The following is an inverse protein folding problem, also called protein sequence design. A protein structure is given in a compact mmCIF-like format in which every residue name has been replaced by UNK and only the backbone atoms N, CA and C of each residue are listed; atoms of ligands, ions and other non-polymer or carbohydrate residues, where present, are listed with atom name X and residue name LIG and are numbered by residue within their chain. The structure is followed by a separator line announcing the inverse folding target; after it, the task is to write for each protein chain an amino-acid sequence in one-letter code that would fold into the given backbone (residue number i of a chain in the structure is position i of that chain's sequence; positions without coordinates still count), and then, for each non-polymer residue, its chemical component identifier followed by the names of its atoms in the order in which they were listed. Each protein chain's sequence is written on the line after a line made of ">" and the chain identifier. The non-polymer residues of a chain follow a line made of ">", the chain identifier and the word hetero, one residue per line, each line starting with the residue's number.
data_IF_579215399364
#
_entry.id   IF_579215399364
#
_cell.length_a   1.000
_cell.length_b   1.000
_cell.length_c   1.000
_cell.angle_alpha   90.00
_cell.angle_beta   90.00
_cell.angle_gamma   90.00
#
_symmetry.space_group_name_H-M   'P 1'
#
loop_
_entity.id
_entity.type
_entity.pdbx_description
1 polymer ?
#
# COMPACT_ATOMS: atom_id res chain seq x y z
N UNK A 1 -49.26 -47.05 49.33
CA UNK A 1 -47.84 -47.46 50.13
C UNK A 1 -46.39 -46.92 49.64
N UNK A 2 -45.74 -46.45 50.79
CA UNK A 2 -44.33 -46.21 50.52
C UNK A 2 -43.65 -45.31 49.46
N UNK A 3 -42.65 -44.66 50.20
CA UNK A 3 -41.73 -43.60 49.90
C UNK A 3 -40.75 -44.41 49.33
N UNK A 4 -39.81 -43.73 48.14
CA UNK A 4 -38.28 -43.56 48.97
C UNK A 4 -37.66 -42.42 47.30
N UNK A 5 -37.25 -41.35 47.73
CA UNK A 5 -36.02 -40.78 46.79
C UNK A 5 -34.40 -40.87 46.58
N UNK A 6 -34.34 -40.95 45.48
CA UNK A 6 -32.80 -40.68 45.53
C UNK A 6 -32.39 -39.62 44.34
N UNK A 7 -31.82 -38.65 44.94
CA UNK A 7 -31.14 -37.34 43.81
C UNK A 7 -29.91 -38.14 43.32
N UNK A 8 -29.96 -37.30 41.78
CA UNK A 8 -27.74 -37.34 41.33
C UNK A 8 -28.43 -36.99 39.75
N UNK A 9 -28.23 -35.30 39.73
CA UNK A 9 -27.10 -34.69 39.58
C UNK A 9 -26.89 -34.54 37.87
N UNK A 10 -27.35 -33.09 37.51
CA UNK A 10 -27.22 -32.38 36.43
C UNK A 10 -26.05 -32.40 35.76
N UNK A 11 -26.16 -32.76 34.61
CA UNK A 11 -24.45 -32.36 33.87
C UNK A 11 -25.07 -31.57 32.78
N UNK A 12 -24.87 -30.78 33.15
CA UNK A 12 -24.85 -29.35 31.44
C UNK A 12 -23.48 -29.51 31.14
N UNK A 13 -23.49 -30.09 29.95
CA UNK A 13 -22.32 -30.53 29.18
C UNK A 13 -21.96 -28.71 28.70
N UNK A 14 -21.39 -28.28 29.15
CA UNK A 14 -20.46 -26.72 29.30
C UNK A 14 -20.61 -26.48 27.40
N UNK A 15 -21.21 -25.39 27.14
CA UNK A 15 -20.57 -25.24 25.70
C UNK A 15 -19.23 -24.60 26.02
N UNK A 16 -17.82 -25.53 26.04
CA UNK A 16 -16.47 -24.79 26.25
C UNK A 16 -16.52 -23.61 24.94
N UNK A 17 -16.94 -22.42 25.34
CA UNK A 17 -16.34 -21.20 25.05
C UNK A 17 -14.64 -21.06 25.34
N UNK A 18 -14.68 -21.55 23.51
CA UNK A 18 -12.74 -21.43 23.25
C UNK A 18 -13.14 -20.15 23.19
N UNK A 19 -12.54 -19.02 23.75
CA UNK A 19 -11.71 -17.66 24.00
C UNK A 19 -10.59 -18.07 23.26
N UNK A 20 -10.71 -17.70 21.74
CA UNK A 20 -9.28 -17.79 20.93
C UNK A 20 -8.76 -16.32 21.10
N UNK A 21 -7.50 -16.45 22.21
CA UNK A 21 -7.11 -15.81 22.49
C UNK A 21 -6.63 -14.91 21.25
N UNK A 22 -7.07 -13.87 20.63
CA UNK A 22 -6.66 -13.32 19.77
C UNK A 22 -5.68 -11.66 20.45
N UNK A 23 -4.46 -11.89 20.46
CA UNK A 23 -4.05 -10.60 20.59
C UNK A 23 -3.99 -9.74 19.81
N UNK A 24 -5.57 -8.69 19.80
CA UNK A 24 -5.66 -7.42 18.62
C UNK A 24 -4.90 -6.55 19.54
N UNK A 25 -3.99 -5.91 18.50
CA UNK A 25 -3.41 -4.72 19.13
C UNK A 25 -4.86 -3.99 19.47
N UNK A 26 -4.67 -2.67 20.72
CA UNK A 26 -5.84 -2.10 20.49
C UNK A 26 -6.00 -1.35 19.66
N UNK A 27 -7.13 -1.15 19.03
CA UNK A 27 -7.25 -0.45 17.94
C UNK A 27 -7.64 0.80 18.50
N UNK A 28 -7.12 1.70 17.78
CA UNK A 28 -7.06 3.40 18.22
C UNK A 28 -8.52 3.80 17.90
N UNK A 29 -9.41 4.48 18.58
CA UNK A 29 -10.78 4.66 18.91
C UNK A 29 -10.79 6.02 17.31
N UNK A 30 -9.98 6.92 17.19
CA UNK A 30 -9.93 7.97 16.46
C UNK A 30 -9.71 7.09 14.96
N UNK A 31 -9.21 6.15 14.62
CA UNK A 31 -8.63 5.45 13.32
C UNK A 31 -9.86 4.68 13.22
N UNK A 32 -10.81 3.95 14.32
CA UNK A 32 -11.92 3.28 14.14
C UNK A 32 -12.81 3.90 13.16
N UNK A 33 -13.02 5.38 14.41
CA UNK A 33 -14.15 6.69 13.48
C UNK A 33 -13.37 6.84 12.32
N UNK A 34 -12.37 6.95 11.79
CA UNK A 34 -12.25 7.18 10.20
C UNK A 34 -12.13 6.09 9.72
N UNK A 35 -11.79 5.34 9.35
CA UNK A 35 -12.39 4.24 8.82
C UNK A 35 -14.17 4.06 8.22
N UNK A 36 -14.90 4.24 9.28
CA UNK A 36 -16.32 4.45 9.30
C UNK A 36 -16.88 5.92 7.78
N UNK A 37 -15.68 6.18 7.84
CA UNK A 37 -15.95 7.89 6.94
C UNK A 37 -15.27 7.15 5.07
N UNK A 38 -14.77 6.17 5.25
CA UNK A 38 -14.12 5.78 4.04
C UNK A 38 -15.13 5.11 3.41
N UNK A 39 -15.15 5.59 1.72
CA UNK A 39 -16.29 5.78 0.46
C UNK A 39 -15.97 4.70 0.66
N UNK A 40 -16.20 3.42 0.45
CA UNK A 40 -16.66 1.94 -0.20
C UNK A 40 -18.01 1.59 0.05
N UNK A 41 -18.47 0.67 -0.97
CA UNK A 41 -19.41 0.25 -0.31
C UNK A 41 -19.53 -1.35 0.76
N UNK A 42 -19.03 -0.79 1.88
CA UNK A 42 -19.43 -1.91 3.33
C UNK A 42 -20.72 -2.41 3.32
N UNK A 43 -20.93 -3.66 3.47
CA UNK A 43 -22.19 -4.30 3.68
C UNK A 43 -22.55 -4.08 5.52
N UNK A 44 -23.41 -4.75 5.97
CA UNK A 44 -23.76 -4.47 7.16
C UNK A 44 -23.15 -5.78 8.05
N UNK A 45 -22.11 -6.76 7.24
CA UNK A 45 -20.77 -6.93 8.06
C UNK A 45 -19.47 -6.62 8.49
N UNK A 46 -19.67 -5.11 7.24
CA UNK A 46 -17.96 -4.43 7.32
C UNK A 46 -17.41 -4.75 6.36
N UNK A 47 -17.98 -5.21 5.40
CA UNK A 47 -17.01 -6.06 4.24
C UNK A 47 -17.38 -5.44 2.90
N UNK A 48 -16.42 -4.78 2.01
CA UNK A 48 -16.64 -4.43 0.47
C UNK A 48 -16.80 -5.58 -0.61
N UNK A 49 -17.37 -5.42 -1.43
CA UNK A 49 -17.41 -6.33 -2.63
C UNK A 49 -16.17 -6.73 -3.09
N UNK A 50 -15.35 -6.82 -2.58
CA UNK A 50 -13.64 -7.47 -2.88
C UNK A 50 -13.30 -8.15 -1.38
N UNK A 51 -13.91 -7.43 -0.51
CA UNK A 51 -13.78 -8.90 0.62
C UNK A 51 -12.61 -7.69 1.80
N UNK A 52 -12.69 -6.46 1.19
CA UNK A 52 -12.08 -5.41 2.07
C UNK A 52 -12.98 -5.24 3.33
N UNK A 53 -12.14 -5.40 4.57
CA UNK A 53 -12.81 -5.43 6.00
C UNK A 53 -12.45 -3.96 6.58
N UNK A 54 -13.45 -3.28 7.17
CA UNK A 54 -13.33 -2.21 8.18
C UNK A 54 -12.67 -2.94 9.03
N UNK A 55 -12.89 -3.95 10.16
CA UNK A 55 -12.15 -4.10 11.04
C UNK A 55 -9.69 -4.15 10.96
N UNK A 56 -10.22 -4.90 9.30
CA UNK A 56 -8.73 -5.31 9.17
C UNK A 56 -8.22 -4.07 8.71
N UNK A 57 -8.73 -3.41 8.62
CA UNK A 57 -8.16 -1.32 8.02
C UNK A 57 -8.31 -1.06 9.33
N UNK A 58 -9.00 -0.92 9.96
CA UNK A 58 -8.61 -0.39 11.59
C UNK A 58 -7.43 -0.58 12.24
N UNK A 59 -7.08 -2.50 11.99
CA UNK A 59 -6.06 -2.99 12.86
C UNK A 59 -4.80 -2.08 11.99
N UNK A 60 -4.60 -2.46 10.56
CA UNK A 60 -3.34 -2.05 9.82
C UNK A 60 -3.12 0.00 9.95
N UNK A 61 -4.26 0.65 10.06
CA UNK A 61 -4.31 1.77 9.95
C UNK A 61 -3.92 2.51 11.45
N UNK A 62 -4.29 1.84 12.67
CA UNK A 62 -3.50 2.00 13.76
C UNK A 62 -1.87 1.71 14.11
N UNK A 63 -1.59 0.84 13.15
CA UNK A 63 -0.34 -0.01 13.42
C UNK A 63 0.53 0.84 12.36
N UNK A 64 0.15 1.11 10.98
CA UNK A 64 1.16 2.15 9.99
C UNK A 64 0.62 3.46 10.74
N UNK A 65 -0.12 4.17 11.38
CA UNK A 65 -0.30 5.42 12.03
C UNK A 65 0.73 5.70 12.90
N UNK A 66 1.27 4.98 13.70
CA UNK A 66 2.53 5.43 14.53
C UNK A 66 3.76 5.15 13.51
N UNK A 67 3.87 4.26 13.21
CA UNK A 67 4.88 4.53 12.27
C UNK A 67 5.32 5.48 10.61
N UNK A 68 4.41 5.86 10.54
CA UNK A 68 3.90 7.29 9.54
C UNK A 68 4.31 8.40 9.98
N UNK A 69 3.49 8.97 11.65
CA UNK A 69 3.64 9.82 12.64
C UNK A 69 4.82 9.92 13.20
N UNK A 70 5.46 8.87 13.93
CA UNK A 70 6.66 9.04 14.79
C UNK A 70 8.12 8.20 14.43
N UNK A 71 7.81 7.24 13.91
CA UNK A 71 8.88 6.56 13.13
C UNK A 71 9.47 7.16 11.87
N UNK A 72 8.93 7.15 10.45
CA UNK A 72 9.06 7.61 9.09
C UNK A 72 8.55 9.40 9.02
N UNK A 73 7.82 9.84 10.01
CA UNK A 73 7.74 11.14 10.26
C UNK A 73 7.07 11.42 8.80
N UNK A 74 6.17 11.15 7.68
CA UNK A 74 5.99 11.06 6.84
C UNK A 74 5.93 12.98 6.37
N UNK A 75 5.79 13.23 5.52
CA UNK A 75 5.52 14.29 5.10
C UNK A 75 4.75 14.73 3.69
N UNK A 76 3.62 15.03 3.10
CA UNK A 76 2.90 15.22 2.33
C UNK A 76 3.22 16.70 1.73
N UNK A 77 3.11 16.85 0.52
CA UNK A 77 3.24 18.06 -0.28
C UNK A 77 2.21 17.86 -1.90
N UNK A 78 1.30 18.25 -1.99
CA UNK A 78 0.41 18.92 -3.07
C UNK A 78 -0.73 17.61 -2.53
N UNK A 79 -1.23 17.23 -1.68
CA UNK A 79 -1.75 16.26 -1.38
C UNK A 79 -3.23 16.49 -1.55
N UNK A 80 -3.27 17.86 -1.93
CA UNK A 80 -4.63 18.80 -1.99
C UNK A 80 -5.24 18.34 -3.86
N UNK A 81 -4.23 17.86 -4.56
CA UNK A 81 -4.38 17.53 -5.74
C UNK A 81 -5.18 15.81 -6.12
N UNK A 82 -4.71 15.56 -5.10
CA UNK A 82 -5.37 14.23 -5.17
C UNK A 82 -7.19 14.54 -5.35
N UNK A 83 -8.30 13.62 -5.88
CA UNK A 83 -9.38 13.83 -6.14
C UNK A 83 -9.80 13.01 -4.75
N UNK A 84 -10.64 13.83 -4.01
CA UNK A 84 -11.76 13.24 -3.06
C UNK A 84 -12.41 12.26 -3.09
N UNK A 85 -12.79 12.02 -4.19
CA UNK A 85 -14.04 10.90 -5.07
C UNK A 85 -13.64 10.39 -6.49
N UNK A 86 -14.23 9.58 -6.74
CA UNK A 86 -13.78 9.02 -8.19
C UNK A 86 -12.43 8.10 -8.27
N UNK A 87 -12.40 7.52 -9.23
CA UNK A 87 -11.15 7.01 -9.89
C UNK A 87 -9.83 7.66 -9.86
N UNK A 88 -8.80 7.42 -9.65
CA UNK A 88 -7.76 7.80 -9.92
C UNK A 88 -6.54 6.51 -9.50
N UNK A 89 -5.35 7.27 -10.13
CA UNK A 89 -4.13 6.46 -10.37
C UNK A 89 -3.25 6.87 -9.84
N UNK A 90 -2.78 6.60 -8.75
CA UNK A 90 -1.25 7.57 -7.86
C UNK A 90 -0.24 6.34 -8.68
N UNK A 91 0.40 7.29 -9.34
CA UNK A 91 1.98 6.21 -9.79
C UNK A 91 2.78 7.12 -9.12
N UNK A 92 3.79 6.20 -8.54
CA UNK A 92 5.09 6.75 -7.77
C UNK A 92 5.88 5.78 -8.04
N UNK A 93 7.17 6.23 -7.79
CA UNK A 93 8.66 5.18 -7.67
C UNK A 93 8.63 4.56 -6.60
N UNK A 94 9.05 3.21 -6.91
CA UNK A 94 9.31 2.39 -5.62
C UNK A 94 10.56 2.33 -5.59
N UNK A 95 10.83 1.84 -4.14
CA UNK A 95 12.38 2.24 -3.16
C UNK A 95 12.31 1.76 -2.14
N UNK A 96 13.48 1.03 -1.80
CA UNK A 96 13.47 0.67 -0.15
C UNK A 96 13.40 -0.96 0.21
N UNK A 97 14.01 -1.53 -0.28
CA UNK A 97 14.03 -2.91 -0.39
C UNK A 97 12.43 -4.11 -0.12
N UNK A 98 11.57 -3.00 0.94
CA UNK A 98 10.59 -3.35 0.99
C UNK A 98 9.82 -2.15 0.91
N UNK A 99 8.23 -2.60 0.89
CA UNK A 99 7.30 -2.11 0.06
C UNK A 99 6.87 -1.05 1.36
N UNK A 100 7.75 -0.72 1.81
CA UNK A 100 7.19 1.04 2.99
C UNK A 100 6.69 1.79 2.30
N UNK A 101 7.41 2.42 1.85
CA UNK A 101 6.46 3.47 0.27
C UNK A 101 5.08 3.36 -0.31
N UNK A 102 4.80 2.25 -0.45
CA UNK A 102 3.47 2.02 -0.82
C UNK A 102 2.72 1.73 1.04
N UNK A 103 3.25 1.71 1.60
CA UNK A 103 2.56 1.47 2.82
C UNK A 103 2.36 2.94 3.53
N UNK A 104 3.20 3.54 3.44
CA UNK A 104 3.34 5.11 4.10
C UNK A 104 2.12 5.86 2.72
N UNK A 105 2.34 5.62 1.34
CA UNK A 105 1.17 6.13 0.56
C UNK A 105 0.28 6.00 0.72
N UNK A 106 -0.48 4.91 0.86
CA UNK A 106 -1.36 4.57 1.26
C UNK A 106 -2.09 4.71 2.70
N UNK A 107 -1.14 5.01 4.23
CA UNK A 107 -1.71 5.35 5.17
C UNK A 107 -1.87 7.14 5.03
N UNK A 108 -1.08 7.85 4.01
CA UNK A 108 -1.50 9.17 3.60
C UNK A 108 -2.63 9.84 3.06
N UNK A 109 -3.09 8.83 2.48
CA UNK A 109 -4.37 8.98 1.74
C UNK A 109 -5.01 8.74 3.10
N UNK A 110 -5.35 7.83 3.82
CA UNK A 110 -6.16 7.42 4.67
C UNK A 110 -6.27 8.61 6.36
N UNK A 111 -4.96 8.87 6.50
CA UNK A 111 -4.67 10.08 7.61
C UNK A 111 -5.02 11.69 6.96
N UNK A 112 -4.69 11.43 5.53
CA UNK A 112 -4.36 13.25 5.60
C UNK A 112 -5.61 13.65 4.58
N UNK A 113 -6.49 12.68 3.62
CA UNK A 113 -7.09 13.11 2.90
C UNK A 113 -9.21 13.56 3.52
N UNK A 114 -9.28 14.11 3.11
CA UNK A 114 -11.10 14.53 3.81
C UNK A 114 -12.27 14.09 3.03
N UNK A 115 -12.87 13.87 2.57
CA UNK A 115 -12.79 12.28 3.15
C UNK A 115 -11.98 10.98 3.18
N UNK A 116 -11.38 10.11 4.38
CA UNK A 116 -10.23 9.27 3.84
C UNK A 116 -10.27 8.42 2.84
N UNK A 117 -9.55 8.23 1.98
CA UNK A 117 -9.58 7.56 1.06
C UNK A 117 -8.75 5.65 1.32
N UNK A 118 -8.87 4.61 0.64
CA UNK A 118 -8.23 4.00 0.55
C UNK A 118 -7.92 3.53 -0.43
N UNK A 119 -6.27 4.02 -0.70
CA UNK A 119 -5.65 3.00 -2.08
C UNK A 119 -5.33 1.76 -2.33
N UNK A 120 -6.04 1.01 -3.40
CA UNK A 120 -5.39 -0.31 -3.40
C UNK A 120 -4.25 -0.48 -4.71
N UNK A 121 -3.32 -1.02 -3.92
CA UNK A 121 -2.07 -1.48 -4.14
C UNK A 121 -2.47 -3.09 -5.20
N UNK A 122 -1.34 -3.36 -5.91
CA UNK A 122 -1.21 -4.78 -6.77
C UNK A 122 -0.52 -5.67 -6.06
N UNK A 123 -0.38 -6.31 -5.10
CA UNK A 123 0.52 -7.15 -4.33
C UNK A 123 1.20 -7.86 -5.32
N UNK A 124 2.50 -8.23 -5.41
CA UNK A 124 3.70 -9.14 -5.35
C UNK A 124 2.79 -10.43 -5.24
N UNK A 125 3.11 -11.77 -6.49
CA UNK A 125 2.24 -13.14 -6.11
C UNK A 125 3.07 -13.51 -4.81
N UNK A 126 3.98 -13.29 -4.44
CA UNK A 126 5.05 -13.81 -3.63
C UNK A 126 4.10 -13.68 -1.53
N UNK A 127 3.73 -12.90 -1.95
CA UNK A 127 2.53 -12.33 -0.66
C UNK A 127 1.69 -13.65 -0.43
N UNK A 128 1.37 -14.64 -1.23
CA UNK A 128 0.52 -15.43 -1.28
C UNK A 128 1.28 -16.65 -0.66
N UNK A 129 2.75 -16.67 -0.71
CA UNK A 129 3.29 -17.82 0.00
C UNK A 129 3.27 -17.91 1.39
N UNK A 130 3.06 -16.49 1.81
CA UNK A 130 2.95 -16.04 3.52
C UNK A 130 1.90 -16.66 4.15
N UNK A 131 1.96 -17.69 5.57
CA UNK A 131 0.85 -18.14 5.67
C UNK A 131 0.20 -16.93 6.66
N UNK A 132 -1.13 -16.84 5.99
CA UNK A 132 -2.01 -15.62 6.80
C UNK A 132 -2.01 -14.39 5.68
N UNK A 133 -0.86 -13.73 5.06
CA UNK A 133 -0.52 -13.15 3.95
C UNK A 133 -1.30 -12.22 3.34
N UNK A 134 -1.77 -13.36 2.62
CA UNK A 134 -2.67 -13.20 1.07
C UNK A 134 -4.75 -13.13 2.30
N UNK A 135 -4.55 -13.48 2.75
CA UNK A 135 -6.19 -13.29 3.56
C UNK A 135 -5.67 -11.64 4.24
N UNK A 136 -4.65 -10.95 4.93
CA UNK A 136 -4.60 -9.74 5.31
C UNK A 136 -4.59 -8.67 4.20
N UNK A 137 -3.78 -9.00 3.18
CA UNK A 137 -3.57 -8.23 2.02
C UNK A 137 -4.98 -8.11 1.20
N UNK A 138 -5.47 -9.03 1.36
CA UNK A 138 -7.12 -8.95 0.44
C UNK A 138 -8.02 -8.32 1.32
N UNK A 139 -7.82 -8.21 2.66
CA UNK A 139 -9.22 -7.54 3.49
C UNK A 139 -7.95 -6.55 3.83
N UNK A 140 -7.41 -5.97 3.51
CA UNK A 140 -6.88 -4.30 3.71
C UNK A 140 -6.40 -3.83 2.46
N UNK A 141 -7.18 -4.19 1.50
CA UNK A 141 -7.39 -3.82 -0.12
C UNK A 141 -6.53 -3.76 -1.24
N UNK A 142 -5.15 -4.94 -0.87
CA UNK A 142 -4.07 -5.03 -1.35
C UNK A 142 -4.13 -6.57 -2.08
N UNK A 143 -3.78 -6.74 -3.30
CA UNK A 143 -4.58 -7.59 -3.92
C UNK A 143 -4.03 -8.34 -5.25
N UNK A 144 -3.40 -9.75 -5.58
CA UNK A 144 -3.08 -10.04 -6.22
C UNK A 144 -2.50 -9.42 -7.70
N UNK A 145 -1.64 -8.85 -8.35
CA UNK A 145 -1.44 -8.74 -9.70
C UNK A 145 -1.91 -8.93 -10.70
N UNK A 146 -3.54 -8.67 -11.12
CA UNK A 146 -3.70 -9.19 -12.23
C UNK A 146 -4.12 -7.74 -13.09
N UNK A 147 -4.31 -8.07 -14.41
CA UNK A 147 -4.59 -6.68 -14.93
C UNK A 147 -6.24 -6.16 -14.45
N UNK A 148 -6.99 -7.22 -14.90
CA UNK A 148 -8.70 -7.18 -15.31
C UNK A 148 -9.01 -6.90 -13.92
N UNK A 149 -8.44 -7.10 -12.67
CA UNK A 149 -8.00 -6.94 -10.82
C UNK A 149 -8.19 -5.34 -11.27
N UNK A 150 -7.48 -4.58 -11.72
CA UNK A 150 -6.43 -3.06 -11.79
C UNK A 150 -7.90 -2.60 -12.46
N UNK A 151 -8.22 -2.93 -13.84
CA UNK A 151 -9.57 -2.48 -14.65
C UNK A 151 -10.77 -2.18 -13.57
N UNK A 152 -11.07 -3.46 -13.04
CA UNK A 152 -12.70 -3.40 -12.36
C UNK A 152 -12.54 -2.65 -11.19
N UNK A 153 -11.35 -2.39 -10.86
CA UNK A 153 -10.97 -1.71 -9.33
C UNK A 153 -11.50 -0.23 -10.11
N UNK A 154 -10.76 0.24 -11.04
CA UNK A 154 -11.26 1.45 -11.64
C UNK A 154 -12.40 1.75 -12.25
N UNK A 155 -13.14 0.94 -12.61
CA UNK A 155 -14.24 0.81 -12.90
C UNK A 155 -15.12 1.21 -12.31
N UNK A 156 -15.14 0.87 -10.93
CA UNK A 156 -15.81 0.61 -9.73
C UNK A 156 -15.31 2.24 -8.49
N UNK A 157 -14.79 2.72 -9.76
CA UNK A 157 -14.40 4.35 -9.11
C UNK A 157 -13.77 4.21 -7.70
N UNK A 158 -12.32 3.13 -8.16
CA UNK A 158 -11.55 2.82 -6.72
C UNK A 158 -10.30 3.88 -6.90
N UNK A 159 -9.45 4.27 -5.54
CA UNK A 159 -8.17 4.60 -5.78
C UNK A 159 -7.24 3.24 -6.30
N UNK A 160 -6.62 3.75 -7.25
CA UNK A 160 -5.46 2.96 -7.27
C UNK A 160 -3.77 3.04 -7.12
N UNK A 161 -3.02 2.57 -6.92
CA UNK A 161 -1.60 2.78 -6.29
C UNK A 161 -0.47 1.72 -6.89
N UNK A 162 -0.23 2.15 -8.20
CA UNK A 162 0.66 1.61 -8.97
C UNK A 162 2.32 2.29 -9.14
N UNK A 163 3.15 0.89 -8.74
CA UNK A 163 4.68 1.38 -8.91
C UNK A 163 4.86 0.66 -10.31
N UNK A 164 5.24 1.27 -11.39
CA UNK A 164 5.44 1.09 -12.72
C UNK A 164 6.83 0.60 -12.76
N UNK A 165 7.82 0.69 -12.21
CA UNK A 165 8.83 0.13 -12.02
C UNK A 165 9.67 -1.08 -11.73
N UNK A 166 8.30 -1.93 -11.04
CA UNK A 166 7.61 -3.37 -10.30
C UNK A 166 9.17 -3.94 -9.32
N UNK A 167 9.58 -5.04 -9.40
CA UNK A 167 9.87 -5.72 -8.49
C UNK A 167 11.75 -4.70 -8.47
N UNK A 168 12.13 -4.73 -10.22
CA UNK A 168 13.43 -3.40 -9.85
C UNK A 168 13.37 -2.44 -9.36
N UNK A 169 12.54 -1.58 -8.79
CA UNK A 169 12.20 -0.64 -8.10
C UNK A 169 12.37 -1.13 -6.75
N UNK A 170 12.00 -2.01 -6.21
CA UNK A 170 12.70 -2.10 -4.80
C UNK A 170 14.17 -2.36 -4.86
N UNK A 171 14.43 -3.50 -5.80
CA UNK A 171 16.12 -3.72 -5.81
C UNK A 171 17.38 -2.67 -5.90
N UNK A 172 16.65 -1.17 -5.87
CA UNK A 172 18.02 -0.39 -6.03
C UNK A 172 18.63 -0.24 -5.24
N UNK A 173 19.98 -0.34 -4.94
CA UNK A 173 20.47 -0.10 -3.67
C UNK A 173 20.93 1.35 -3.10
N UNK A 174 21.91 1.72 -2.30
CA UNK A 174 21.69 2.96 -1.60
C UNK A 174 22.61 3.90 -2.17
N UNK A 175 23.16 3.70 -3.37
CA UNK A 175 24.26 4.55 -4.39
C UNK A 175 22.68 4.78 -5.23
N UNK A 176 21.71 4.30 -5.81
CA UNK A 176 20.66 4.26 -6.34
C UNK A 176 19.16 4.81 -6.04
N UNK A 177 19.49 5.00 -4.77
CA UNK A 177 18.32 5.25 -4.13
C UNK A 177 17.30 6.78 -4.62
N UNK A 178 18.10 7.71 -5.38
CA UNK A 178 17.33 8.47 -6.47
C UNK A 178 17.20 8.59 -7.77
N UNK A 179 17.65 7.57 -8.24
CA UNK A 179 17.18 6.56 -9.42
C UNK A 179 15.92 6.43 -10.09
N UNK A 180 15.08 6.76 -11.15
CA UNK A 180 14.32 5.75 -11.84
C UNK A 180 14.57 4.93 -12.32
N UNK A 181 13.97 3.34 -12.28
CA UNK A 181 14.11 2.58 -13.35
C UNK A 181 12.83 2.94 -14.03
N UNK A 182 13.27 2.08 -15.59
CA UNK A 182 12.18 1.56 -16.56
C UNK A 182 10.60 1.83 -16.02
N UNK A 183 9.83 2.62 -16.38
CA UNK A 183 8.23 1.89 -16.52
C UNK A 183 7.40 0.91 -17.25
N UNK A 184 6.77 0.74 -16.93
CA UNK A 184 6.17 -0.59 -17.64
C UNK A 184 5.15 0.14 -18.24
N UNK A 185 4.46 -0.13 -19.61
CA UNK A 185 3.27 0.56 -20.72
C UNK A 185 1.68 0.47 -19.96
N UNK A 186 1.79 -0.38 -19.30
CA UNK A 186 0.56 -0.90 -18.79
C UNK A 186 -0.45 -0.30 -17.95
N UNK A 187 0.06 0.35 -17.00
CA UNK A 187 -0.78 1.56 -16.26
C UNK A 187 -1.35 2.46 -17.31
N UNK A 188 -0.45 3.14 -17.86
CA UNK A 188 -0.56 4.82 -18.96
C UNK A 188 -1.70 3.70 -19.80
N UNK A 189 -2.06 2.54 -20.47
CA UNK A 189 -2.68 1.64 -21.10
C UNK A 189 -3.65 1.41 -20.55
N UNK A 190 -4.30 1.35 -19.18
CA UNK A 190 -4.63 1.21 -18.05
C UNK A 190 -5.70 2.41 -18.24
N UNK A 191 -5.34 3.14 -17.97
CA UNK A 191 -5.23 4.70 -17.57
C UNK A 191 -6.21 5.30 -18.80
N UNK A 192 -5.75 4.99 -19.98
CA UNK A 192 -6.29 5.52 -21.36
C UNK A 192 -7.75 4.87 -21.22
N UNK A 193 -7.77 3.25 -21.43
CA UNK A 193 -8.77 2.01 -21.28
C UNK A 193 -10.17 2.51 -20.51
N UNK A 194 -9.19 2.91 -19.22
CA UNK A 194 -10.96 3.75 -18.19
C UNK A 194 -11.19 5.28 -18.04
N UNK A 195 -10.22 5.74 -18.10
CA UNK A 195 -10.42 7.13 -18.46
C UNK A 195 -9.84 7.83 -16.82
N UNK A 196 -9.54 6.95 -16.94
CA UNK A 196 -8.64 7.53 -14.91
C UNK A 196 -7.39 8.49 -14.84
N UNK A 197 -7.43 9.59 -14.07
CA UNK A 197 -6.33 10.38 -14.37
C UNK A 197 -5.44 9.94 -13.20
N UNK A 198 -4.23 9.70 -13.65
CA UNK A 198 -3.20 9.94 -13.15
C UNK A 198 -2.48 11.04 -12.31
N UNK A 199 -2.40 11.23 -10.94
CA UNK A 199 -1.39 11.35 -10.37
C UNK A 199 -0.22 10.77 -9.84
N UNK A 200 0.44 12.02 -10.62
CA UNK A 200 2.34 11.37 -10.28
C UNK A 200 2.56 11.59 -8.98
N UNK A 201 3.69 10.69 -8.36
CA UNK A 201 3.81 11.02 -6.61
C UNK A 201 5.39 10.10 -6.81
N UNK A 202 6.40 11.66 -6.35
CA UNK A 202 7.78 11.81 -6.08
C UNK A 202 7.77 10.96 -4.38
N UNK A 203 8.79 10.22 -4.10
CA UNK A 203 8.77 8.98 -3.05
C UNK A 203 10.20 9.49 -2.64
N UNK A 204 10.22 10.04 -1.31
CA UNK A 204 11.91 9.72 -0.92
C UNK A 204 11.55 9.56 0.50
N UNK A 205 12.69 8.89 0.45
CA UNK A 205 13.23 8.43 2.37
C UNK A 205 13.22 7.15 2.43
N UNK A 206 12.53 6.22 1.04
CA UNK A 206 12.49 4.63 0.94
C UNK A 206 14.20 4.02 1.06
N UNK A 207 14.88 4.71 0.11
CA UNK A 207 16.32 3.88 0.56
C UNK A 207 16.69 4.67 1.37
N UNK A 208 16.50 5.59 1.99
CA UNK A 208 17.31 5.71 3.39
C UNK A 208 16.77 4.61 4.50
N UNK A 209 15.72 4.72 4.44
CA UNK A 209 14.96 3.47 5.51
C UNK A 209 15.25 2.30 5.51
N UNK A 210 15.24 1.67 4.24
CA UNK A 210 16.62 0.34 3.61
C UNK A 210 17.82 0.86 2.69
N UNK A 211 18.61 0.67 3.92
CA UNK A 211 20.25 1.27 2.83
C UNK A 211 20.42 0.41 2.01
N UNK A 212 19.99 -0.59 1.26
CA UNK A 212 20.95 -1.78 0.83
C UNK A 212 22.19 -1.34 0.06
N UNK A 213 23.01 -2.14 0.49
CA UNK A 213 24.37 -2.40 -0.20
C UNK A 213 24.71 -3.73 -0.98
N UNK A 214 23.34 -4.74 -1.26
CA UNK A 214 23.55 -5.59 -1.92
C UNK A 214 21.95 -6.31 -1.66
N UNK A 215 21.58 -7.38 -2.55
CA UNK A 215 20.70 -8.29 -2.56
C UNK A 215 20.71 -9.04 -2.91
N UNK A 216 20.70 -10.34 -1.77
CA UNK A 216 20.77 -11.94 -2.12
C UNK A 216 19.53 -12.53 -2.43
N UNK A 217 19.66 -13.27 -3.42
CA UNK A 217 18.68 -13.90 -4.39
C UNK A 217 18.66 -15.30 -3.16
N UNK A 218 19.40 -15.82 -2.90
CA UNK A 218 20.05 -17.31 -2.05
C UNK A 218 19.28 -17.34 -0.72
N UNK A 219 19.32 -16.04 -0.77
CA UNK A 219 18.26 -15.65 0.95
C UNK A 219 16.79 -15.91 0.56
N UNK A 220 16.61 -14.72 -0.65
CA UNK A 220 15.19 -14.97 -1.01
C UNK A 220 14.84 -15.81 -0.92
N UNK A 221 14.92 -16.88 -1.79
CA UNK A 221 14.50 -18.14 -2.02
C UNK A 221 14.50 -18.99 -0.50
N UNK A 222 15.06 -19.19 0.61
CA UNK A 222 15.03 -19.39 1.59
C UNK A 222 13.79 -18.94 2.30
N UNK A 223 13.31 -17.88 1.99
CA UNK A 223 12.36 -17.44 2.85
C UNK A 223 10.96 -17.25 2.00
N UNK A 224 10.98 -17.64 0.32
CA UNK A 224 9.73 -17.75 -0.33
C UNK A 224 9.80 -15.79 -0.97
N UNK A 225 10.95 -14.96 -0.88
CA UNK A 225 10.64 -13.74 -1.53
C UNK A 225 11.77 -13.72 -2.57
N UNK A 226 11.61 -13.06 -3.45
CA UNK A 226 12.61 -12.03 -4.27
C UNK A 226 14.16 -12.57 -4.11
N UNK A 227 14.01 -12.04 -3.64
CA UNK A 227 15.71 -11.12 -3.08
C UNK A 227 15.75 -10.84 -1.38
N UNK A 228 16.87 -11.00 -0.41
CA UNK A 228 16.99 -10.22 0.91
C UNK A 228 17.90 -9.24 0.72
N UNK A 229 17.07 -7.67 1.23
CA UNK A 229 18.08 -6.57 1.39
C UNK A 229 19.34 -6.56 2.18
N UNK A 230 20.31 -6.75 1.77
CA UNK A 230 21.54 -6.64 2.77
C UNK A 230 22.01 -5.27 3.09
N UNK A 231 22.19 -5.24 4.38
CA UNK A 231 22.51 -3.74 5.07
C UNK A 231 23.87 -3.28 5.37
N UNK A 232 24.14 -2.32 5.76
CA UNK A 232 25.32 -2.13 6.16
C UNK A 232 25.78 -2.79 7.83
N UNK A 233 24.71 -2.65 8.32
CA UNK A 233 24.09 -3.40 9.68
C UNK A 233 24.03 -4.67 9.96
N UNK A 234 23.65 -5.66 8.30
CA UNK A 234 23.40 -7.18 8.20
C UNK A 234 22.51 -7.45 8.67
N UNK A 235 21.08 -6.59 8.96
CA UNK A 235 19.87 -6.68 9.29
C UNK A 235 18.78 -5.89 8.19
N UNK A 236 17.72 -6.59 7.94
CA UNK A 236 17.44 -6.14 7.12
C UNK A 236 16.16 -5.48 7.98
N UNK A 237 16.13 -4.83 8.68
CA UNK A 237 15.50 -3.43 9.45
C UNK A 237 15.33 -2.24 8.92
N UNK A 238 14.07 -1.90 9.09
CA UNK A 238 13.98 -0.52 8.92
C UNK A 238 14.91 0.75 9.41
N UNK A 239 15.32 2.01 9.34
CA UNK A 239 15.40 2.44 9.78
C UNK A 239 14.64 3.94 10.11
N UNK A 240 14.86 4.66 11.15
CA UNK A 240 13.85 5.77 11.20
C UNK A 240 14.46 6.94 11.02
N UNK A 241 14.24 6.94 8.97
CA UNK A 241 14.36 8.62 8.52
C UNK A 241 12.99 8.94 8.41
N UNK A 242 13.30 10.37 8.13
CA UNK A 242 11.91 11.04 7.56
C UNK A 242 11.86 10.45 5.99
N UNK A 243 10.62 10.43 5.77
CA UNK A 243 10.12 10.43 3.93
C UNK A 243 9.06 11.25 4.03
N UNK A 244 9.06 11.67 2.40
CA UNK A 244 8.52 12.21 1.86
C UNK A 244 7.52 12.26 0.65
N UNK A 245 6.21 12.59 0.49
CA UNK A 245 5.53 12.55 -0.50
C UNK A 245 5.16 13.38 -1.20
N UNK A 246 5.48 13.86 -2.47
CA UNK A 246 5.26 14.58 -3.11
C UNK A 246 3.96 14.41 -4.41
N UNK A 247 2.84 14.75 -4.52
CA UNK A 247 1.84 14.95 -5.66
C UNK A 247 1.65 16.17 -6.43
N UNK A 248 1.87 15.61 -7.83
CA UNK A 248 1.49 16.47 -8.82
C UNK A 248 0.40 15.94 -9.20
N UNK A 249 0.13 17.33 -10.17
CA UNK A 249 -1.04 17.71 -11.12
C UNK A 249 -1.70 16.34 -11.81
N UNK A 250 -2.75 16.23 -11.28
CA UNK A 250 -3.86 15.13 -12.36
C UNK A 250 -3.49 15.13 -13.99
N UNK A 251 -2.87 13.85 -14.48
CA UNK A 251 -2.80 13.95 -15.59
C UNK A 251 -3.94 13.03 -16.56
N UNK A 252 -3.88 13.65 -17.32
CA UNK A 252 -5.14 13.07 -18.40
C UNK A 252 -4.64 12.38 -19.56
N UNK A 253 -4.97 11.23 -20.00
CA UNK A 253 -4.37 10.15 -21.71
C UNK A 253 -5.51 10.03 -22.36
N UNK A 254 -5.67 10.41 -23.41
CA UNK A 254 -6.85 10.00 -23.89
C UNK A 254 -6.26 8.63 -25.02
N UNK A 255 -7.51 7.85 -25.12
CA UNK A 255 -6.76 6.47 -25.87
C UNK A 255 -7.91 5.39 -25.62
N UNK A 256 -7.89 4.47 -26.29
CA UNK A 256 -8.00 2.96 -25.96
C UNK A 256 -7.61 2.32 -24.61
N UNK A 257 -6.12 2.20 -24.62
CA UNK A 257 -4.77 1.55 -24.31
C UNK A 257 -4.71 0.62 -25.33
N UNK A 258 -5.25 0.09 -26.56
CA UNK A 258 -4.88 -0.67 -27.28
C UNK A 258 -3.92 -0.01 -28.48
N UNK A 259 -3.29 1.22 -28.59
CA UNK A 259 -2.36 2.33 -29.11
C UNK A 259 -1.03 1.52 -29.34
N UNK A 260 -0.33 1.67 -30.62
CA UNK A 260 1.22 1.41 -30.83
C UNK A 260 2.09 1.96 -29.40
N UNK A 261 3.01 0.74 -29.12
CA UNK A 261 3.61 0.80 -27.92
C UNK A 261 4.51 2.13 -28.10
N UNK A 262 5.01 3.03 -29.64
CA UNK A 262 5.37 4.32 -29.38
C UNK A 262 4.80 5.25 -28.92
N UNK A 263 3.54 5.23 -29.01
CA UNK A 263 2.37 6.42 -28.65
C UNK A 263 2.15 5.89 -27.17
N UNK A 264 2.15 4.64 -26.86
CA UNK A 264 2.45 4.70 -25.14
C UNK A 264 3.32 4.99 -24.47
N UNK A 265 4.88 4.57 -24.87
CA UNK A 265 5.74 5.17 -24.33
C UNK A 265 6.47 6.52 -24.15
N UNK A 266 5.54 7.19 -25.03
CA UNK A 266 5.74 9.09 -24.77
C UNK A 266 4.47 9.33 -23.50
N UNK A 267 3.50 9.07 -23.56
CA UNK A 267 3.18 9.33 -22.48
C UNK A 267 3.11 8.88 -21.37
N UNK A 268 3.91 7.15 -21.37
CA UNK A 268 4.99 6.66 -19.87
C UNK A 268 5.96 7.81 -19.42
N UNK A 269 6.85 8.17 -20.58
CA UNK A 269 7.84 9.63 -20.41
C UNK A 269 7.77 10.44 -19.74
N UNK A 270 6.25 10.81 -19.95
CA UNK A 270 5.72 12.08 -19.70
C UNK A 270 5.81 11.88 -18.17
N UNK A 271 4.78 10.69 -17.94
CA UNK A 271 4.60 10.61 -16.37
C UNK A 271 6.33 10.41 -15.59
N UNK A 272 6.63 9.67 -16.12
CA UNK A 272 8.14 9.01 -15.33
C UNK A 272 8.80 10.09 -15.15
N UNK A 273 9.22 11.08 -15.93
CA UNK A 273 9.64 12.97 -16.02
C UNK A 273 9.09 13.43 -15.20
N UNK A 274 7.88 14.07 -14.67
CA UNK A 274 6.91 14.41 -14.02
C UNK A 274 7.10 13.66 -12.50
N UNK A 275 7.14 12.41 -12.12
CA UNK A 275 7.76 11.96 -10.89
C UNK A 275 8.95 12.20 -10.56
N UNK A 276 10.08 12.35 -11.43
CA UNK A 276 11.31 12.66 -11.45
C UNK A 276 11.59 14.32 -11.03
N UNK A 277 11.32 14.83 -11.67
CA UNK A 277 10.57 16.43 -11.20
C UNK A 277 10.24 16.00 -9.93
N UNK A 278 9.58 15.62 -9.48
CA UNK A 278 8.91 15.65 -8.03
C UNK A 278 9.64 15.16 -7.34
N UNK A 279 10.84 14.30 -7.10
CA UNK A 279 11.49 13.99 -6.33
C UNK A 279 12.92 15.05 -6.42
N UNK A 280 13.32 15.45 -7.37
CA UNK A 280 14.30 16.27 -7.97
C UNK A 280 14.01 17.76 -6.61
N UNK A 281 12.59 18.28 -6.47
CA UNK A 281 12.14 19.58 -6.16
C UNK A 281 11.98 18.93 -4.47
N UNK A 282 12.14 17.56 -4.39
CA UNK A 282 12.11 17.46 -2.84
C UNK A 282 13.43 16.98 -2.12
N UNK A 283 14.41 16.94 -3.15
CA UNK A 283 15.80 16.85 -2.94
C UNK A 283 16.44 18.16 -2.29
N UNK A 284 16.05 19.09 -3.30
CA UNK A 284 16.70 20.27 -3.34
C UNK A 284 15.73 21.15 -1.85
N UNK A 285 15.01 20.86 -1.44
CA UNK A 285 14.35 21.29 -0.63
C UNK A 285 15.48 20.34 1.07
N UNK A 286 15.49 19.22 0.98
CA UNK A 286 16.36 18.74 2.01
C UNK A 286 18.00 19.11 2.36
N UNK A 287 18.41 19.46 0.62
CA UNK A 287 20.00 20.19 1.00
C UNK A 287 19.90 21.24 1.32
N UNK A 288 18.86 22.19 0.83
CA UNK A 288 19.02 23.39 1.50
C UNK A 288 18.41 23.71 3.07
N UNK A 289 17.75 22.36 3.40
CA UNK A 289 17.51 22.49 5.34
C UNK A 289 18.36 21.77 6.07
N UNK A 290 19.39 21.75 5.55
CA UNK A 290 20.95 21.43 5.99
C UNK A 290 21.95 22.42 6.18
N UNK A 291 21.52 23.78 5.86
CA UNK A 291 22.07 25.11 6.47
C UNK A 291 22.05 25.50 8.04
#
# INVERSE_FOLDING_TARGET
>A
MALAATRGSGHSVGAARRRRWRAMLPIDPRIKARVERIALPFNRYGYDPYGISKQHLAEMFTALGFFYRHYFRVKCHGIERVPTSGRVMLVGNHSGGYAIDGAMLITSMFMELDPPRLAQGMAEKFINRVPFASLWSSRTGQFTGLPEHAERLLEDDRMLMVFPEGARGTAKLYWERHSLVDFGTGFVRLAMKTRTPIVPVGILGGGEAIPSIANSATLGKLVGAPYVPITPYLLALPLPVKMELRFGEPMFFEGTGTEDDEAVQESVESVKSRVASLMADGLLVREGGQG
#
